data_IF_710204208793
#
_entry.id   IF_710204208793
#
_cell.length_a   1.000
_cell.length_b   1.000
_cell.length_c   1.000
_cell.angle_alpha   90.00
_cell.angle_beta   90.00
_cell.angle_gamma   90.00
#
_symmetry.space_group_name_H-M   'P 1'
#
loop_
_entity.id
_entity.type
_entity.pdbx_description
1 polymer ?
#
# COMPACT_ATOMS: atom_id res chain seq x y z
N UNK A 1 -5.25 41.08 -22.63
CA UNK A 1 -5.43 39.64 -23.01
C UNK A 1 -4.75 38.84 -23.52
N UNK A 2 -3.82 38.90 -24.09
CA UNK A 2 -3.13 37.57 -24.40
C UNK A 2 -2.11 37.25 -23.39
N UNK A 3 -1.26 37.52 -22.21
CA UNK A 3 -0.70 37.39 -21.41
C UNK A 3 -1.91 36.79 -20.35
N UNK A 4 -3.45 37.15 -20.26
CA UNK A 4 -4.34 36.40 -19.77
C UNK A 4 -4.40 35.24 -20.08
N UNK A 5 -4.52 34.90 -21.48
CA UNK A 5 -5.01 33.71 -21.84
C UNK A 5 -3.39 32.44 -21.78
N UNK A 6 -2.46 33.07 -21.83
CA UNK A 6 -1.29 32.14 -21.33
C UNK A 6 -1.01 32.11 -19.96
N UNK A 7 -1.74 32.35 -18.89
CA UNK A 7 -1.87 31.88 -17.59
C UNK A 7 -3.21 30.95 -17.81
N UNK A 8 -4.40 31.39 -18.40
CA UNK A 8 -4.87 30.45 -18.49
C UNK A 8 -4.65 28.84 -18.87
N UNK A 9 -4.14 29.01 -19.99
CA UNK A 9 -3.73 27.38 -20.80
C UNK A 9 -2.89 27.01 -19.96
N UNK A 10 -1.98 27.49 -18.80
CA UNK A 10 -0.63 27.18 -18.14
C UNK A 10 -1.58 26.63 -16.80
N UNK A 11 -2.37 27.31 -16.38
CA UNK A 11 -3.00 26.74 -14.84
C UNK A 11 -4.03 25.37 -15.69
N UNK A 12 -4.42 25.28 -16.82
CA UNK A 12 -5.54 24.02 -17.09
C UNK A 12 -4.16 22.87 -17.60
N UNK A 13 -3.07 23.19 -18.05
CA UNK A 13 -1.78 22.33 -18.28
C UNK A 13 -1.69 21.27 -16.96
N UNK A 14 -1.43 22.80 -15.92
CA UNK A 14 -1.05 22.13 -14.16
C UNK A 14 -2.37 21.32 -13.64
N UNK A 15 -3.28 21.64 -14.00
CA UNK A 15 -5.04 20.75 -13.63
C UNK A 15 -4.92 19.59 -14.31
N UNK A 16 -4.45 19.64 -15.77
CA UNK A 16 -4.34 18.20 -16.34
C UNK A 16 -3.48 17.13 -15.98
N UNK A 17 -2.12 17.89 -16.09
CA UNK A 17 -0.78 17.21 -15.22
C UNK A 17 -1.00 16.34 -13.86
N UNK A 18 -1.37 17.40 -12.66
CA UNK A 18 -1.85 16.74 -11.80
C UNK A 18 -2.78 15.84 -11.44
N UNK A 19 -4.02 16.24 -12.20
CA UNK A 19 -4.88 14.84 -12.45
C UNK A 19 -4.68 13.75 -12.74
N UNK A 20 -3.92 13.70 -14.09
CA UNK A 20 -3.75 12.65 -14.51
C UNK A 20 -3.21 11.28 -14.32
N UNK A 21 -4.23 10.21 -14.19
CA UNK A 21 -4.66 9.68 -15.58
C UNK A 21 -6.02 9.86 -15.00
N UNK A 22 -6.79 10.65 -14.26
CA UNK A 22 -8.07 10.92 -14.19
C UNK A 22 -8.74 9.55 -13.22
N UNK A 23 -8.14 8.87 -13.71
CA UNK A 23 -9.10 7.71 -13.08
C UNK A 23 -9.52 7.08 -11.72
N UNK A 24 -10.57 7.73 -11.31
CA UNK A 24 -11.15 7.82 -10.07
C UNK A 24 -11.95 6.58 -9.90
N UNK A 25 -11.95 5.58 -10.27
CA UNK A 25 -12.58 4.21 -10.01
C UNK A 25 -11.71 2.99 -10.93
N UNK A 26 -10.97 2.67 -11.07
CA UNK A 26 -9.90 1.99 -11.31
C UNK A 26 -10.63 0.84 -11.13
N UNK A 27 -10.21 -0.69 -11.56
CA UNK A 27 -10.69 -1.95 -11.82
C UNK A 27 -9.90 -2.31 -10.50
N UNK A 28 -10.55 -3.40 -9.66
CA UNK A 28 -9.83 -3.59 -8.90
C UNK A 28 -9.09 -4.96 -9.67
N UNK A 29 -8.08 -4.89 -9.75
CA UNK A 29 -7.27 -6.06 -10.81
C UNK A 29 -6.38 -7.58 -9.67
N UNK A 30 -8.21 -8.12 -9.49
CA UNK A 30 -8.01 -9.47 -8.87
C UNK A 30 -8.98 -10.17 -9.76
N UNK A 31 -8.28 -11.50 -9.88
CA UNK A 31 -9.20 -12.52 -10.89
C UNK A 31 -9.46 -13.99 -10.32
N UNK A 32 -10.24 -14.58 -10.40
CA UNK A 32 -10.09 -15.92 -9.90
C UNK A 32 -9.46 -16.54 -11.15
N UNK A 33 -8.75 -17.75 -10.70
CA UNK A 33 -7.98 -19.06 -11.67
C UNK A 33 -8.72 -19.77 -12.13
N UNK A 34 -8.92 -19.79 -13.53
CA UNK A 34 -9.42 -20.38 -14.60
C UNK A 34 -9.06 -22.14 -13.87
N UNK A 35 -9.94 -23.21 -13.82
CA UNK A 35 -9.59 -24.18 -13.81
C UNK A 35 -9.05 -24.96 -12.27
N UNK A 36 -8.88 -23.66 -11.26
CA UNK A 36 -8.36 -24.57 -10.58
C UNK A 36 -8.71 -23.37 -9.40
N UNK A 37 -9.12 -23.91 -7.86
CA UNK A 37 -8.93 -22.87 -6.94
C UNK A 37 -8.21 -22.03 -7.03
N UNK A 38 -8.37 -20.59 -6.65
CA UNK A 38 -7.56 -19.79 -6.04
C UNK A 38 -7.92 -18.20 -6.73
N UNK A 39 -7.28 -17.17 -6.48
CA UNK A 39 -7.03 -16.20 -6.92
C UNK A 39 -5.93 -15.57 -7.75
N UNK A 40 -5.81 -14.61 -8.69
CA UNK A 40 -4.45 -13.80 -9.44
C UNK A 40 -4.77 -12.42 -8.73
N UNK A 41 -3.45 -12.03 -8.42
CA UNK A 41 -3.15 -10.45 -8.94
C UNK A 41 -2.37 -9.91 -9.54
N UNK A 42 -2.48 -9.03 -10.50
CA UNK A 42 -1.56 -8.99 -11.55
C UNK A 42 -1.34 -7.38 -11.93
N UNK A 43 -1.97 -6.44 -10.38
CA UNK A 43 -1.60 -5.01 -10.77
C UNK A 43 -1.65 -4.25 -9.50
N UNK A 44 -2.69 -3.47 -8.86
CA UNK A 44 -3.33 -3.23 -7.68
C UNK A 44 -4.38 -3.99 -6.97
N UNK A 45 -4.44 -5.32 -7.12
CA UNK A 45 -5.50 -6.07 -6.97
C UNK A 45 -5.42 -6.14 -5.21
N UNK A 46 -6.69 -5.90 -4.51
CA UNK A 46 -6.90 -6.07 -3.36
C UNK A 46 -7.72 -7.09 -2.86
N UNK A 47 -7.90 -7.35 -1.81
CA UNK A 47 -9.05 -8.07 -1.14
C UNK A 47 -9.06 -8.15 0.63
N UNK A 48 -9.83 -7.23 1.08
CA UNK A 48 -10.10 -7.63 2.21
C UNK A 48 -11.56 -8.02 3.16
N UNK A 49 -11.36 -7.97 4.85
CA UNK A 49 -12.20 -8.78 5.41
C UNK A 49 -13.12 -7.36 5.20
N UNK A 50 -14.72 -7.82 5.74
CA UNK A 50 -15.69 -6.75 5.91
C UNK A 50 -15.07 -5.86 7.29
N UNK A 51 -15.33 -6.46 7.91
CA UNK A 51 -14.84 -5.87 9.55
C UNK A 51 -12.97 -6.64 10.44
N UNK A 52 -13.12 -5.79 11.35
CA UNK A 52 -11.77 -6.34 12.11
C UNK A 52 -12.03 -7.48 12.95
N UNK A 53 -11.42 -8.38 13.00
CA UNK A 53 -12.12 -9.30 13.95
C UNK A 53 -11.48 -8.89 15.40
N UNK A 54 -12.61 -8.71 16.41
CA UNK A 54 -12.67 -8.25 18.05
C UNK A 54 -12.19 -8.80 19.11
N UNK A 55 -11.84 -10.37 18.25
CA UNK A 55 -11.05 -10.95 19.40
C UNK A 55 -10.05 -11.17 19.27
N UNK A 56 -8.91 -10.80 20.36
CA UNK A 56 -7.07 -11.32 19.76
C UNK A 56 -7.13 -13.04 20.14
N UNK A 57 -6.34 -13.02 19.21
CA UNK A 57 -6.07 -14.76 18.66
C UNK A 57 -4.68 -14.48 19.09
N UNK A 58 -3.97 -15.13 20.03
CA UNK A 58 -2.58 -15.28 20.84
C UNK A 58 -3.00 -16.49 21.83
N UNK A 59 -1.94 -17.74 21.67
CA UNK A 59 -0.74 -17.66 20.45
C UNK A 59 -1.94 -17.84 19.24
N UNK A 60 -1.28 -17.60 17.88
CA UNK A 60 -1.95 -18.22 16.42
C UNK A 60 -1.12 -18.78 15.39
N UNK A 61 -1.67 -19.24 14.84
CA UNK A 61 -0.80 -19.56 12.89
C UNK A 61 -1.45 -19.29 11.97
N UNK A 62 -0.67 -19.10 10.82
CA UNK A 62 -1.44 -18.63 9.68
C UNK A 62 -0.41 -19.84 8.75
N UNK A 63 -1.61 -20.10 7.96
CA UNK A 63 -1.03 -21.14 6.38
C UNK A 63 -1.37 -20.73 5.66
N UNK A 64 -0.41 -20.05 4.32
CA UNK A 64 -0.64 -19.62 3.34
C UNK A 64 -0.03 -20.54 1.85
N UNK A 65 -0.66 -20.78 1.15
CA UNK A 65 -0.82 -21.52 -0.18
C UNK A 65 -0.38 -20.08 -1.31
N UNK A 66 0.33 -20.03 -1.99
CA UNK A 66 0.85 -19.07 -3.03
C UNK A 66 2.35 -19.37 -3.75
N UNK A 67 2.12 -18.50 -5.12
CA UNK A 67 3.17 -18.91 -5.84
C UNK A 67 2.92 -17.01 -6.63
N UNK A 68 4.34 -16.47 -6.25
CA UNK A 68 4.36 -15.05 -6.66
C UNK A 68 4.92 -15.37 -8.24
N UNK A 69 4.62 -14.47 -8.70
CA UNK A 69 4.18 -14.13 -10.14
C UNK A 69 5.69 -13.21 -10.57
N UNK A 70 6.33 -12.64 -10.28
CA UNK A 70 7.24 -11.37 -9.95
C UNK A 70 8.19 -11.34 -8.87
N UNK A 71 9.39 -10.82 -8.88
CA UNK A 71 10.33 -10.18 -7.57
C UNK A 71 9.78 -8.96 -8.16
N UNK A 72 9.78 -8.30 -6.93
CA UNK A 72 9.69 -6.80 -6.84
C UNK A 72 10.88 -6.18 -6.51
N UNK A 73 11.29 -5.20 -6.74
CA UNK A 73 13.04 -4.43 -6.99
C UNK A 73 12.54 -2.82 -6.18
N UNK A 74 11.75 -2.30 -6.33
CA UNK A 74 11.24 -0.80 -6.17
C UNK A 74 10.96 -0.58 -4.73
N UNK A 75 10.22 -1.74 -4.43
CA UNK A 75 9.32 -1.65 -3.22
C UNK A 75 9.26 -3.22 -2.25
N UNK A 76 8.63 -3.07 -1.21
CA UNK A 76 8.35 -4.58 -0.30
C UNK A 76 6.64 -4.43 -0.80
N UNK A 77 6.79 -5.81 -1.33
CA UNK A 77 4.86 -5.93 -2.16
C UNK A 77 4.12 -6.35 -0.62
N UNK A 78 3.16 -6.42 -0.55
CA UNK A 78 2.27 -6.84 0.60
C UNK A 78 2.08 -8.12 0.01
N UNK A 79 1.95 -9.00 1.12
CA UNK A 79 1.25 -10.78 0.53
C UNK A 79 0.13 -9.90 1.24
N UNK A 80 0.67 -10.10 2.41
CA UNK A 80 -0.98 -10.16 3.78
C UNK A 80 -0.35 -9.11 4.77
N UNK A 81 -1.69 -8.47 5.52
CA UNK A 81 -1.55 -7.71 6.71
C UNK A 81 -2.59 -7.80 7.26
N UNK A 82 -2.68 -8.20 8.86
CA UNK A 82 -3.22 -7.52 9.66
C UNK A 82 -3.88 -6.37 10.03
N UNK A 83 -4.84 -5.76 9.97
CA UNK A 83 -4.92 -4.11 9.85
C UNK A 83 -5.63 -3.74 11.10
N UNK A 84 -5.47 -2.82 12.18
CA UNK A 84 -6.77 -2.51 12.97
C UNK A 84 -7.59 -2.08 12.90
N UNK A 85 -8.31 -1.65 11.67
CA UNK A 85 -9.55 -0.98 11.33
C UNK A 85 -9.34 0.82 11.62
N UNK A 86 -8.12 1.24 11.56
CA UNK A 86 -7.65 2.70 11.84
C UNK A 86 -7.05 2.82 10.71
N UNK A 87 -5.43 3.06 11.02
CA UNK A 87 -4.32 3.27 10.21
C UNK A 87 -2.96 2.56 10.37
N UNK A 88 -2.93 1.94 11.18
CA UNK A 88 -1.85 0.49 11.27
C UNK A 88 -2.02 -0.70 11.07
N UNK A 89 -0.89 -1.12 10.32
CA UNK A 89 -1.03 -2.88 9.88
C UNK A 89 0.34 -3.37 11.09
N UNK A 90 -0.79 -4.48 11.82
CA UNK A 90 0.23 -4.92 13.17
C UNK A 90 0.52 -6.49 12.78
N UNK A 91 0.30 -6.79 11.74
CA UNK A 91 1.32 -7.87 11.76
C UNK A 91 1.49 -7.79 9.42
N UNK A 92 2.63 -7.56 9.03
CA UNK A 92 2.74 -7.56 7.75
C UNK A 92 3.77 -9.06 6.93
N UNK A 93 3.09 -9.83 6.59
CA UNK A 93 4.12 -10.64 5.18
C UNK A 93 4.18 -10.09 4.37
N UNK A 94 5.31 -9.97 3.57
CA UNK A 94 5.82 -9.08 2.47
C UNK A 94 6.97 -9.72 1.83
N UNK A 95 6.87 -9.64 0.23
CA UNK A 95 8.27 -9.91 -0.38
C UNK A 95 8.94 -8.55 -0.89
N UNK A 96 10.15 -9.21 -0.96
CA UNK A 96 11.31 -8.36 -1.28
C UNK A 96 12.27 -9.48 -2.35
N UNK A 97 12.19 -9.27 -3.39
CA UNK A 97 12.97 -10.14 -4.26
C UNK A 97 12.54 -11.50 -3.91
N UNK A 98 12.93 -12.55 -3.79
CA UNK A 98 12.51 -13.83 -3.58
C UNK A 98 12.23 -13.97 -2.24
N UNK A 99 12.48 -13.43 -1.52
CA UNK A 99 12.30 -13.25 0.32
C UNK A 99 11.25 -12.70 0.61
N UNK A 100 11.26 -13.30 1.93
CA UNK A 100 9.42 -13.44 2.51
C UNK A 100 10.38 -12.34 3.94
N UNK A 101 9.67 -11.68 3.85
CA UNK A 101 9.65 -10.59 5.18
C UNK A 101 8.27 -10.75 5.85
N UNK A 102 8.31 -10.12 7.53
CA UNK A 102 7.55 -10.23 8.28
C UNK A 102 8.11 -9.17 9.23
N UNK A 103 6.87 -8.17 9.69
CA UNK A 103 6.83 -7.44 10.09
C UNK A 103 6.12 -7.26 11.64
N UNK A 104 6.36 -6.96 12.56
CA UNK A 104 5.30 -6.51 13.41
C UNK A 104 5.19 -5.17 13.98
N UNK A 105 4.18 -4.51 14.44
CA UNK A 105 4.09 -3.11 15.18
C UNK A 105 4.97 -3.16 16.23
N UNK A 106 5.37 -2.26 16.68
CA UNK A 106 5.35 -1.54 17.88
C UNK A 106 4.67 -0.26 17.88
N UNK A 107 3.86 -0.43 19.32
CA UNK A 107 2.70 0.57 19.98
C UNK A 107 3.76 1.97 20.04
N UNK A 108 3.60 3.23 19.48
CA UNK A 108 4.24 4.33 19.61
C UNK A 108 5.62 4.57 18.82
N UNK A 109 5.76 3.77 17.98
CA UNK A 109 7.02 3.98 16.90
C UNK A 109 6.83 4.36 15.48
N UNK A 110 7.18 4.29 14.85
CA UNK A 110 7.24 5.08 13.46
C UNK A 110 7.83 3.70 12.61
N UNK A 111 6.92 3.56 11.72
CA UNK A 111 6.52 2.22 10.78
C UNK A 111 8.35 1.72 10.57
N UNK A 112 8.78 2.60 10.09
CA UNK A 112 10.10 1.91 9.63
C UNK A 112 11.27 1.54 10.81
N UNK A 113 10.75 1.98 11.97
CA UNK A 113 11.14 1.67 13.27
C UNK A 113 11.01 -0.14 13.46
N UNK A 114 9.57 -0.75 12.89
CA UNK A 114 8.91 -1.81 13.18
C UNK A 114 10.19 -2.98 13.25
N UNK A 115 10.55 -4.11 13.92
CA UNK A 115 11.07 -5.35 14.04
C UNK A 115 10.60 -5.95 12.70
N UNK A 116 11.62 -6.64 12.21
CA UNK A 116 11.69 -7.25 10.91
C UNK A 116 12.53 -8.80 11.14
N UNK A 117 11.81 -9.68 10.58
CA UNK A 117 12.71 -10.92 10.31
C UNK A 117 12.23 -11.31 8.75
N UNK A 118 13.26 -12.38 8.51
CA UNK A 118 13.24 -12.66 7.11
C UNK A 118 14.11 -13.91 6.47
N UNK A 119 13.71 -14.54 5.57
CA UNK A 119 13.93 -15.99 5.35
C UNK A 119 14.08 -15.96 3.81
N UNK A 120 15.50 -15.64 3.26
CA UNK A 120 15.93 -15.52 1.64
C UNK A 120 15.42 -16.37 1.22
N UNK A 121 14.93 -16.23 -0.42
CA UNK A 121 14.57 -17.13 -1.19
C UNK A 121 13.24 -18.01 -0.98
N UNK A 122 12.54 -17.62 0.01
CA UNK A 122 11.55 -18.40 0.37
C UNK A 122 10.28 -18.18 -0.16
N UNK A 123 10.65 -17.33 -1.46
CA UNK A 123 9.19 -16.99 -2.28
C UNK A 123 9.70 -16.78 -4.05
N UNK A 124 10.21 -17.63 -4.19
CA UNK A 124 11.13 -17.90 -5.81
C UNK A 124 10.14 -17.80 -6.67
N UNK A 125 9.92 -16.69 -7.58
CA UNK A 125 9.24 -16.18 -8.57
C UNK A 125 8.66 -18.17 -9.64
N UNK A 126 7.51 -17.83 -9.37
CA UNK A 126 6.85 -18.80 -10.49
C UNK A 126 6.62 -20.87 -9.56
N UNK A 127 7.58 -20.45 -8.59
CA UNK A 127 7.21 -21.92 -7.27
C UNK A 127 6.06 -21.41 -6.65
N UNK A 128 5.53 -22.31 -6.63
CA UNK A 128 4.14 -22.70 -5.53
C UNK A 128 4.93 -23.08 -4.65
N UNK A 129 4.42 -22.37 -3.31
CA UNK A 129 5.20 -22.44 -1.77
C UNK A 129 4.11 -22.74 -0.54
N UNK A 130 3.82 -23.30 0.61
CA UNK A 130 3.09 -23.84 1.06
C UNK A 130 3.83 -22.83 2.27
N UNK A 131 3.64 -21.92 3.04
CA UNK A 131 3.97 -21.27 4.17
C UNK A 131 3.27 -21.13 5.64
N UNK A 132 4.09 -21.83 6.76
CA UNK A 132 3.11 -21.52 8.00
C UNK A 132 4.15 -20.88 8.64
N UNK A 133 3.27 -19.78 9.68
CA UNK A 133 3.48 -18.92 10.42
C UNK A 133 3.63 -19.52 12.15
N UNK A 134 4.14 -19.86 12.98
CA UNK A 134 3.19 -19.71 14.31
C UNK A 134 4.09 -19.40 15.15
N UNK A 135 3.20 -18.52 16.16
CA UNK A 135 3.51 -17.39 16.65
C UNK A 135 2.62 -17.67 18.33
N UNK A 136 3.72 -18.27 18.79
CA UNK A 136 2.97 -18.81 20.51
C UNK A 136 4.31 -18.22 21.74
N UNK A 137 4.37 -18.81 22.89
CA UNK A 137 4.86 -18.32 24.13
C UNK A 137 6.95 -19.06 23.87
N UNK A 138 7.02 -19.58 22.61
CA UNK A 138 8.58 -19.67 22.32
C UNK A 138 8.71 -19.13 21.05
N UNK A 139 7.96 -17.73 20.91
CA UNK A 139 8.38 -16.99 19.30
C UNK A 139 7.88 -17.21 18.06
N UNK A 140 8.49 -16.81 17.06
CA UNK A 140 7.55 -17.26 15.75
C UNK A 140 8.41 -18.11 15.57
N UNK A 141 8.01 -19.44 14.58
CA UNK A 141 8.49 -20.02 13.80
C UNK A 141 8.01 -19.87 12.46
N UNK A 142 8.81 -19.83 11.22
CA UNK A 142 8.12 -19.93 10.11
C UNK A 142 9.11 -21.36 9.17
N UNK A 143 8.26 -22.10 8.69
CA UNK A 143 8.11 -23.30 7.82
C UNK A 143 7.57 -23.01 6.61
N UNK A 144 8.05 -23.35 5.66
CA UNK A 144 8.01 -23.88 4.24
C UNK A 144 8.10 -24.99 3.90
N UNK A 145 6.86 -25.23 3.03
CA UNK A 145 6.98 -26.40 2.13
C UNK A 145 6.77 -27.97 3.76
N UNK A 146 6.35 -27.75 5.11
CA UNK A 146 6.17 -28.15 5.58
C UNK A 146 7.51 -28.51 6.81
N UNK A 147 8.74 -28.00 6.05
CA UNK A 147 10.04 -27.97 6.83
C UNK A 147 10.06 -26.40 8.00
N UNK A 148 10.97 -26.19 8.90
CA UNK A 148 11.17 -25.46 9.57
C UNK A 148 12.18 -24.50 8.72
N UNK A 149 12.10 -23.23 8.66
CA UNK A 149 13.13 -22.39 7.52
C UNK A 149 13.73 -21.42 8.85
N UNK A 150 12.55 -20.46 9.83
CA UNK A 150 13.34 -20.17 10.85
C UNK A 150 12.77 -19.78 12.18
N UNK A 151 13.83 -19.44 13.22
CA UNK A 151 13.07 -19.59 14.40
C UNK A 151 13.66 -17.86 15.00
N UNK A 152 12.17 -17.19 15.43
CA UNK A 152 12.87 -16.34 16.01
C UNK A 152 12.32 -15.75 17.90
N UNK A 153 12.55 -16.71 18.33
CA UNK A 153 12.58 -16.53 20.26
C UNK A 153 11.88 -15.74 20.66
N UNK A 154 11.91 -13.53 20.36
CA UNK A 154 12.17 -12.88 20.68
C UNK A 154 11.26 -12.06 19.98
N UNK A 155 10.60 -12.85 19.03
CA UNK A 155 9.70 -12.13 17.85
C UNK A 155 8.18 -12.71 17.92
N UNK A 156 7.49 -11.81 19.01
CA UNK A 156 6.43 -12.44 18.83
C UNK A 156 4.64 -11.68 18.22
N UNK A 157 4.48 -12.28 17.16
CA UNK A 157 3.33 -11.20 16.74
C UNK A 157 2.55 -10.96 16.79
N UNK A 158 2.18 -10.79 18.35
CA UNK A 158 0.78 -9.98 19.00
C UNK A 158 1.65 -9.32 19.60
N UNK A 159 1.25 -7.80 19.92
CA UNK A 159 1.40 -7.44 21.23
C UNK A 159 0.82 -7.51 22.19
N UNK A 160 1.40 -7.45 23.59
CA UNK A 160 0.92 -7.80 24.19
C UNK A 160 -0.96 -6.95 25.26
N UNK A 161 -0.65 -5.93 24.58
CA UNK A 161 -2.32 -5.48 24.53
C UNK A 161 -3.20 -5.39 23.62
N UNK A 162 -2.94 -6.28 22.68
CA UNK A 162 -3.95 -6.48 21.26
C UNK A 162 -5.35 -7.09 22.12
N UNK A 163 -5.70 -5.71 21.23
CA UNK A 163 -7.87 -5.85 21.94
C UNK A 163 -8.55 -7.17 21.19
N UNK A 164 -7.63 -7.50 19.19
CA UNK A 164 -8.21 -7.37 17.95
C UNK A 164 -6.92 -8.04 17.64
N UNK A 165 -7.84 -9.63 16.89
CA UNK A 165 -6.28 -10.10 15.78
C UNK A 165 -6.79 -9.21 14.35
N UNK A 166 -7.58 -8.30 13.99
CA UNK A 166 -7.77 -7.28 13.06
C UNK A 166 -8.72 -7.86 12.08
N UNK A 167 -8.50 -7.15 10.78
CA UNK A 167 -8.94 -6.88 9.55
C UNK A 167 -7.80 -7.70 8.77
N UNK A 168 -8.07 -8.47 8.06
CA UNK A 168 -7.45 -9.60 6.77
C UNK A 168 -7.05 -8.23 5.23
N UNK A 169 -6.13 -8.15 4.76
CA UNK A 169 -5.99 -7.68 3.95
C UNK A 169 -5.11 -8.24 3.13
N UNK A 170 -5.01 -8.64 1.80
CA UNK A 170 -4.27 -9.38 0.90
C UNK A 170 -3.60 -8.42 -0.47
N UNK A 171 -2.81 -8.90 -1.05
CA UNK A 171 -2.04 -8.47 -2.21
C UNK A 171 -1.77 -6.50 -2.70
N UNK A 172 -2.38 -6.22 -1.68
CA UNK A 172 -1.60 -4.64 -1.54
C UNK A 172 -1.73 -4.29 0.18
N UNK A 173 -0.78 -3.07 0.41
CA UNK A 173 -1.00 -2.37 1.64
C UNK A 173 -2.44 -1.87 1.59
N UNK A 174 -2.89 -1.35 2.70
CA UNK A 174 -4.11 -1.15 3.20
C UNK A 174 -3.80 0.34 2.35
N UNK A 175 -3.05 1.35 2.19
CA UNK A 175 -2.79 2.32 1.24
C UNK A 175 -2.96 1.97 -0.20
N UNK A 176 -2.79 0.64 -0.82
CA UNK A 176 -2.80 0.53 -2.06
C UNK A 176 -1.75 0.84 -3.09
N UNK A 177 -0.63 1.28 -2.28
CA UNK A 177 0.67 1.62 -2.64
C UNK A 177 1.64 0.32 -2.64
N UNK A 178 1.62 -1.05 -2.73
CA UNK A 178 2.32 -2.10 -2.36
C UNK A 178 2.14 -3.34 -2.90
N UNK A 179 1.68 -3.03 -4.24
CA UNK A 179 0.82 -4.17 -4.66
C UNK A 179 2.28 -5.39 -4.80
N UNK A 180 1.24 -6.52 -4.73
CA UNK A 180 1.45 -8.05 -4.22
C UNK A 180 1.06 -8.68 -5.78
N UNK A 181 1.85 -9.06 -6.47
CA UNK A 181 1.84 -10.23 -7.92
C UNK A 181 2.00 -11.90 -7.92
N UNK A 182 0.74 -12.27 -7.84
CA UNK A 182 0.84 -14.10 -7.99
C UNK A 182 -0.52 -14.54 -7.73
N UNK A 183 -0.45 -15.60 -7.50
CA UNK A 183 -1.71 -16.49 -7.21
C UNK A 183 -1.82 -17.16 -5.56
N UNK A 184 -3.08 -16.54 -5.05
CA UNK A 184 -3.01 -17.07 -3.82
C UNK A 184 -4.35 -18.34 -4.02
N UNK A 185 -3.85 -19.30 -3.31
CA UNK A 185 -4.79 -20.63 -3.31
C UNK A 185 -5.49 -21.22 -2.18
N UNK A 186 -4.68 -20.69 -1.15
CA UNK A 186 -5.12 -20.82 0.54
C UNK A 186 -4.45 -20.00 1.69
N UNK A 187 -5.63 -19.73 2.42
CA UNK A 187 -5.09 -18.84 3.72
C UNK A 187 -6.30 -19.43 4.61
N UNK A 188 -5.42 -20.12 5.58
CA UNK A 188 -5.44 -20.47 7.12
C UNK A 188 -5.18 -19.64 8.38
N UNK A 189 -6.20 -19.52 9.34
CA UNK A 189 -5.71 -18.83 10.85
C UNK A 189 -6.53 -20.47 11.62
N UNK A 190 -5.38 -20.13 12.45
CA UNK A 190 -5.77 -21.11 13.86
C UNK A 190 -5.81 -20.00 14.81
N UNK A 191 -6.13 -20.37 15.53
CA UNK A 191 -6.36 -19.54 17.04
C UNK A 191 -5.14 -20.62 18.62
N UNK A 192 -4.27 -20.95 17.88
CA UNK A 192 -3.28 -22.10 18.86
C UNK A 192 -2.38 -21.90 17.66
N UNK A 193 -0.88 -21.98 18.36
CA UNK A 193 0.38 -22.33 17.32
C UNK A 193 0.35 -23.94 17.20
N UNK A 194 0.82 -24.02 15.79
CA UNK A 194 0.58 -25.68 15.27
C UNK A 194 2.46 -26.16 15.69
N UNK A 195 2.21 -27.55 16.08
CA UNK A 195 3.53 -28.70 16.03
C UNK A 195 3.79 -28.54 14.66
N UNK A 196 4.99 -28.73 14.71
CA UNK A 196 5.91 -29.53 13.44
C UNK A 196 4.94 -30.23 13.35
N UNK A 197 4.57 -31.18 13.58
CA UNK A 197 4.09 -32.40 12.91
C UNK A 197 2.84 -32.29 12.65
N UNK A 198 1.97 -31.39 13.06
CA UNK A 198 0.93 -30.77 11.94
C UNK A 198 1.46 -30.14 10.81
N UNK A 199 2.13 -29.09 11.33
CA UNK A 199 2.38 -28.33 9.92
C UNK A 199 2.81 -29.52 8.59
N UNK A 200 3.71 -29.98 9.46
CA UNK A 200 4.12 -31.26 8.55
C UNK A 200 2.87 -32.11 7.90
N UNK A 201 1.90 -32.52 8.23
CA UNK A 201 1.28 -32.85 7.90
C UNK A 201 0.10 -31.87 6.84
N UNK A 202 -0.36 -30.68 7.69
CA UNK A 202 -1.66 -30.33 6.79
C UNK A 202 -0.33 -29.61 5.52
N UNK A 203 0.85 -29.79 5.28
CA UNK A 203 1.65 -29.43 3.88
C UNK A 203 1.76 -31.15 2.75
N UNK A 204 1.47 -32.12 3.65
CA UNK A 204 1.47 -33.28 2.80
C UNK A 204 -0.20 -33.60 2.44
N UNK A 205 -1.14 -33.34 3.46
CA UNK A 205 -2.62 -32.88 2.97
C UNK A 205 -2.98 -31.59 1.32
N UNK A 206 -2.01 -31.07 1.37
CA UNK A 206 -2.14 -30.09 0.59
C UNK A 206 -1.52 -30.07 -0.92
N UNK A 207 -0.43 -30.49 -0.90
CA UNK A 207 0.39 -31.62 -1.81
C UNK A 207 -0.82 -32.49 -2.41
N UNK A 208 -1.14 -33.61 -1.60
CA UNK A 208 -2.20 -34.31 -2.23
C UNK A 208 -3.40 -34.14 -2.98
N UNK A 209 -3.92 -32.56 -2.84
CA UNK A 209 -5.04 -31.84 -2.88
C UNK A 209 -6.54 -32.40 -1.76
N UNK A 210 -5.99 -33.29 -1.02
CA UNK A 210 -6.83 -33.30 0.04
C UNK A 210 -7.58 -32.32 0.99
N UNK A 211 -7.03 -30.71 0.72
CA UNK A 211 -7.83 -30.04 1.67
C UNK A 211 -6.87 -29.67 2.36
N UNK A 212 -6.54 -28.65 3.33
CA UNK A 212 -6.39 -28.65 4.40
C UNK A 212 -6.78 -29.30 5.22
N UNK A 213 -6.41 -30.15 6.49
CA UNK A 213 -7.71 -30.88 7.46
C UNK A 213 -7.91 -29.91 8.12
N UNK A 214 -9.00 -29.87 8.38
CA UNK A 214 -10.24 -29.38 8.91
C UNK A 214 -10.12 -30.04 10.54
N UNK A 215 -9.16 -29.72 11.32
CA UNK A 215 -8.63 -30.44 12.61
C UNK A 215 -9.57 -29.48 13.38
N UNK A 216 -11.11 -30.05 13.67
CA UNK A 216 -12.27 -29.37 13.97
C UNK A 216 -11.93 -28.88 15.55
N UNK A 217 -10.67 -28.83 16.23
CA UNK A 217 -10.44 -27.50 17.27
C UNK A 217 -9.44 -26.59 16.59
N UNK A 218 -9.85 -25.14 16.70
CA UNK A 218 -8.95 -23.84 16.38
C UNK A 218 -8.71 -23.38 15.07
N UNK A 219 -9.46 -24.04 14.78
CA UNK A 219 -9.51 -23.45 12.79
C UNK A 219 -10.61 -22.14 13.22
N UNK A 220 -10.14 -20.81 12.77
CA UNK A 220 -10.39 -19.68 13.22
C UNK A 220 -11.15 -19.03 11.59
N UNK A 221 -10.56 -19.11 10.68
CA UNK A 221 -10.88 -19.18 9.35
C UNK A 221 -10.05 -19.98 8.25
N UNK A 222 -10.74 -20.31 7.15
CA UNK A 222 -10.14 -21.00 5.85
C UNK A 222 -10.99 -20.75 4.73
N UNK A 223 -9.75 -20.21 3.83
CA UNK A 223 -10.55 -19.90 2.55
C UNK A 223 -9.60 -20.76 1.51
N UNK A 224 -10.44 -21.48 0.72
CA UNK A 224 -10.03 -22.64 -0.37
C UNK A 224 -10.17 -21.19 -1.32
N UNK A 225 -11.01 -20.16 -1.93
CA UNK A 225 -10.91 -19.57 -2.86
C UNK A 225 -11.88 -20.56 -4.09
N UNK A 226 -12.61 -21.16 -3.56
CA UNK A 226 -13.17 -22.18 -4.67
C UNK A 226 -14.71 -21.62 -5.12
N UNK A 227 -14.86 -21.11 -5.16
CA UNK A 227 -16.53 -19.87 -5.55
C UNK A 227 -16.01 -19.43 -7.07
N UNK A 228 -14.30 -19.65 -7.20
CA UNK A 228 -14.43 -19.23 -8.92
C UNK A 228 -15.17 -17.85 -9.81
N UNK A 229 -15.60 -17.12 -8.73
CA UNK A 229 -16.34 -16.29 -9.45
C UNK A 229 -17.49 -15.07 -8.10
N UNK A 230 -17.40 -14.02 -8.78
CA UNK A 230 -18.27 -12.76 -7.54
C UNK A 230 -17.07 -12.36 -6.58
N UNK A 231 -17.34 -11.19 -5.82
CA UNK A 231 -17.06 -10.52 -5.00
C UNK A 231 -16.63 -10.22 -3.78
N UNK A 232 -16.77 -12.26 -3.40
CA UNK A 232 -17.06 -12.64 -1.96
C UNK A 232 -15.63 -13.92 -2.15
N UNK A 233 -14.80 -13.63 -1.01
CA UNK A 233 -14.03 -15.62 -0.73
C UNK A 233 -14.49 -15.57 0.91
N UNK A 234 -15.34 -16.71 1.31
CA UNK A 234 -16.22 -17.25 2.55
C UNK A 234 -15.04 -17.90 3.00
N UNK A 235 -15.14 -17.76 4.27
CA UNK A 235 -14.38 -19.23 4.86
C UNK A 235 -15.06 -20.14 4.98
N UNK A 236 -14.68 -21.48 5.31
CA UNK A 236 -15.69 -22.76 5.78
C UNK A 236 -16.30 -22.36 6.38
N UNK A 237 -16.52 -21.80 7.40
CA UNK A 237 -17.76 -21.31 8.20
C UNK A 237 -18.90 -20.60 7.56
N UNK A 238 -18.35 -19.60 6.71
CA UNK A 238 -19.47 -18.39 6.04
C UNK A 238 -18.89 -17.20 7.26
N UNK A 239 -18.71 -16.68 8.55
CA UNK A 239 -18.19 -16.08 9.00
C UNK A 239 -17.33 -15.10 9.22
N UNK A 240 -16.50 -14.99 8.47
CA UNK A 240 -15.46 -13.83 7.98
C UNK A 240 -15.38 -14.08 7.26
N UNK A 241 -16.25 -13.16 5.87
CA UNK A 241 -15.91 -13.38 4.56
C UNK A 241 -14.99 -12.18 4.27
N UNK A 242 -14.39 -12.84 3.16
CA UNK A 242 -12.89 -11.85 2.47
C UNK A 242 -13.76 -10.98 1.42
N UNK A 243 -13.76 -9.54 0.83
CA UNK A 243 -14.56 -8.94 0.12
C UNK A 243 -13.36 -9.20 -1.55
N UNK A 244 -13.78 -9.05 -2.12
CA UNK A 244 -12.75 -8.46 -3.83
C UNK A 244 -13.88 -7.55 -4.16
N UNK A 245 -13.49 -6.33 -3.74
CA UNK A 245 -14.37 -4.95 -4.59
C UNK A 245 -14.23 -4.93 -6.06
N UNK A 246 -15.56 -4.45 -6.51
CA UNK A 246 -15.47 -4.16 -8.15
C UNK A 246 -14.53 -3.69 -8.70
N UNK A 247 -14.52 -2.43 -7.95
CA UNK A 247 -13.53 -1.40 -8.40
C UNK A 247 -12.07 -1.28 -6.97
N UNK A 248 -10.69 -1.04 -7.71
CA UNK A 248 -9.40 -1.00 -6.53
C UNK A 248 -10.02 0.68 -5.58
N UNK A 249 -10.55 -0.16 -4.37
CA UNK A 249 -10.40 0.82 -3.56
C UNK A 249 -9.20 0.64 -1.72
N UNK A 250 -8.99 1.88 -1.49
CA UNK A 250 -7.87 1.82 -0.83
C UNK A 250 -8.31 1.73 0.77
N UNK A 251 -8.11 1.17 2.23
CA UNK A 251 -8.89 0.62 3.42
C UNK A 251 -7.89 1.91 3.63
N UNK A 252 -6.84 2.49 3.91
CA UNK A 252 -6.59 4.27 4.25
C UNK A 252 -6.07 4.87 3.36
N UNK A 253 -6.56 5.80 3.41
CA UNK A 253 -6.95 7.26 2.32
C UNK A 253 -5.26 8.43 3.13
N UNK A 254 -4.57 8.77 2.16
CA UNK A 254 -3.96 9.85 2.65
C UNK A 254 -4.07 11.09 2.13
N UNK A 255 -4.25 12.19 2.98
CA UNK A 255 -4.28 13.77 2.74
C UNK A 255 -3.24 14.07 3.23
N UNK A 256 -2.91 15.18 2.08
CA UNK A 256 -1.79 16.37 2.63
C UNK A 256 -0.17 15.48 3.34
N UNK A 257 0.29 14.51 3.27
CA UNK A 257 1.34 13.46 3.95
C UNK A 257 2.19 14.38 4.67
N UNK A 258 2.52 15.01 5.83
CA UNK A 258 3.78 15.73 5.67
C UNK A 258 4.50 15.19 5.18
N UNK A 259 5.98 16.33 5.11
CA UNK A 259 7.09 15.56 4.65
C UNK A 259 8.19 14.57 5.52
N UNK A 260 8.18 14.72 6.64
CA UNK A 260 8.61 13.83 7.60
C UNK A 260 8.72 12.64 7.69
N UNK A 261 7.29 12.39 6.64
CA UNK A 261 6.39 11.15 7.22
C UNK A 261 6.86 10.25 6.02
N UNK A 262 7.13 10.62 4.69
CA UNK A 262 7.61 9.82 3.37
C UNK A 262 8.84 10.70 3.16
N UNK A 263 9.44 10.93 3.89
CA UNK A 263 10.76 11.42 3.04
C UNK A 263 11.67 10.39 2.96
N UNK A 264 12.22 9.60 1.45
CA UNK A 264 13.80 9.07 0.93
C UNK A 264 13.95 9.58 0.00
N UNK A 265 15.61 9.80 0.11
CA UNK A 265 16.35 10.11 -0.55
C UNK A 265 16.48 9.55 -1.63
N UNK A 266 15.63 9.42 -2.73
CA UNK A 266 15.92 8.13 -3.83
C UNK A 266 15.61 9.29 -5.50
N UNK A 267 15.94 8.49 -6.30
CA UNK A 267 16.14 8.89 -7.42
C UNK A 267 14.79 9.68 -8.13
N UNK A 268 13.62 8.70 -7.99
CA UNK A 268 12.55 9.23 -8.18
C UNK A 268 12.12 10.06 -7.18
N UNK A 269 12.02 10.19 -6.52
CA UNK A 269 11.74 11.20 -5.48
C UNK A 269 12.21 12.92 -6.10
N UNK A 270 13.74 12.72 -6.30
CA UNK A 270 13.97 13.99 -6.83
C UNK A 270 13.39 14.06 -8.25
N UNK A 271 13.41 13.05 -9.06
CA UNK A 271 12.64 13.51 -10.32
C UNK A 271 10.97 13.95 -9.60
N UNK A 272 10.55 13.72 -8.85
CA UNK A 272 8.73 14.11 -8.44
C UNK A 272 9.10 15.80 -8.01
N UNK A 273 10.19 16.13 -7.25
CA UNK A 273 10.84 17.22 -6.65
C UNK A 273 11.02 18.22 -7.68
N UNK A 274 11.83 17.47 -9.17
CA UNK A 274 12.22 18.42 -9.88
C UNK A 274 10.67 19.22 -10.86
N UNK A 275 10.48 17.94 -11.31
CA UNK A 275 8.94 18.10 -12.03
C UNK A 275 8.01 18.75 -11.56
N UNK A 276 7.25 18.85 -10.47
CA UNK A 276 6.83 19.89 -9.41
C UNK A 276 7.10 21.74 -9.46
N UNK A 277 8.45 21.94 -9.07
CA UNK A 277 9.46 23.07 -9.01
C UNK A 277 9.19 23.32 -10.83
N UNK A 278 9.98 22.92 -11.65
CA UNK A 278 9.55 23.19 -13.09
C UNK A 278 8.42 23.64 -13.89
N UNK A 279 7.41 22.53 -13.24
CA UNK A 279 6.21 22.77 -14.00
C UNK A 279 5.43 23.92 -13.43
N UNK A 280 5.70 24.54 -12.35
CA UNK A 280 5.31 26.07 -12.31
C UNK A 280 6.17 26.89 -11.91
N UNK A 281 6.74 27.26 -12.45
CA UNK A 281 8.22 28.08 -13.29
C UNK A 281 7.20 29.09 -14.48
N UNK A 282 6.90 28.68 -15.41
CA UNK A 282 5.93 29.44 -16.23
C UNK A 282 4.99 30.19 -15.81
N UNK A 283 4.17 29.19 -14.80
CA UNK A 283 3.10 29.95 -14.02
C UNK A 283 3.61 31.22 -13.57
N UNK A 284 4.33 31.21 -12.28
CA UNK A 284 4.99 32.24 -11.54
C UNK A 284 5.55 33.38 -12.52
N UNK A 285 6.33 33.41 -13.56
CA UNK A 285 6.79 34.11 -15.00
C UNK A 285 5.80 34.76 -15.56
N UNK A 286 4.68 33.94 -15.99
CA UNK A 286 3.57 34.58 -16.72
C UNK A 286 2.58 35.27 -16.08
N UNK A 287 2.75 34.67 -14.84
CA UNK A 287 1.44 36.08 -13.28
C UNK A 287 2.17 37.11 -13.58
N UNK A 288 3.38 36.94 -12.38
CA UNK A 288 4.12 37.99 -12.61
C UNK A 288 4.13 39.16 -13.67
N UNK A 289 4.12 38.38 -15.13
CA UNK A 289 3.80 39.27 -16.02
C UNK A 289 2.71 40.01 -16.23
N UNK A 290 1.65 39.41 -16.30
CA UNK A 290 -0.16 39.88 -16.13
C UNK A 290 -0.11 41.14 -15.35
N UNK A 291 0.21 40.62 -14.12
CA UNK A 291 0.36 41.60 -13.15
C UNK A 291 0.89 43.01 -13.19
N UNK A 292 2.42 42.78 -13.43
CA UNK A 292 2.59 43.92 -13.96
C UNK A 292 2.63 44.86 -15.14
N UNK A 293 2.14 44.63 -15.95
CA UNK A 293 1.34 45.10 -17.13
C UNK A 293 -0.18 45.77 -16.97
N UNK A 294 -0.84 45.10 -15.88
CA UNK A 294 -1.52 45.76 -15.62
C UNK A 294 -1.96 47.14 -13.96
N UNK A 295 -0.43 46.78 -13.46
CA UNK A 295 -0.56 47.82 -12.42
C UNK A 295 1.16 47.84 -11.91
N UNK A 296 1.87 48.66 -11.49
CA UNK A 296 3.21 48.73 -11.78
C UNK A 296 3.26 48.34 -9.99
N UNK A 297 4.01 46.90 -9.91
CA UNK A 297 4.06 46.54 -8.40
C UNK A 297 5.19 46.20 -8.43
N UNK A 298 5.36 46.31 -6.49
CA UNK A 298 6.63 45.31 -6.52
C UNK A 298 7.16 44.74 -6.24
N UNK A 299 8.26 43.75 -6.61
CA UNK A 299 8.33 42.27 -6.62
C UNK A 299 8.12 41.98 -5.42
N UNK A 300 7.85 42.06 -4.19
CA UNK A 300 7.21 41.08 -3.20
C UNK A 300 5.63 41.58 -3.16
N UNK A 301 5.19 42.34 -3.94
CA UNK A 301 3.70 42.07 -4.02
C UNK A 301 3.33 40.94 -5.01
N UNK A 302 4.25 40.86 -6.28
CA UNK A 302 4.26 39.52 -7.02
C UNK A 302 4.50 38.41 -6.84
N UNK A 303 5.49 38.29 -6.17
CA UNK A 303 5.78 37.25 -5.13
C UNK A 303 4.75 36.44 -4.20
N UNK A 304 4.42 37.35 -3.15
CA UNK A 304 3.07 37.60 -2.28
C UNK A 304 2.07 36.84 -2.89
N UNK A 305 1.39 37.39 -4.61
CA UNK A 305 0.22 37.13 -4.75
C UNK A 305 0.63 35.63 -5.49
N UNK A 306 2.40 35.72 -6.21
CA UNK A 306 2.33 33.91 -7.12
C UNK A 306 2.30 32.83 -5.78
N UNK A 307 2.80 33.18 -4.22
CA UNK A 307 3.37 32.22 -3.78
C UNK A 307 1.19 31.65 -2.95
N UNK A 308 0.60 32.68 -2.97
CA UNK A 308 -0.85 32.34 -2.57
C UNK A 308 -1.47 31.73 -3.33
N UNK A 309 -1.40 32.26 -4.76
CA UNK A 309 -2.00 31.49 -5.94
C UNK A 309 -2.09 30.04 -5.91
N UNK A 310 -0.33 30.09 -5.96
CA UNK A 310 0.12 28.68 -6.00
C UNK A 310 -0.79 27.67 -5.28
N UNK A 311 0.19 28.43 -4.14
CA UNK A 311 -0.58 27.41 -2.38
C UNK A 311 -2.07 26.63 -2.72
N UNK A 312 -2.89 28.01 -2.78
CA UNK A 312 -4.02 27.57 -2.87
C UNK A 312 -4.76 26.28 -4.20
N UNK A 313 -4.08 26.85 -5.46
CA UNK A 313 -4.02 25.61 -6.68
C UNK A 313 -3.81 24.71 -6.17
N UNK A 314 -2.43 24.58 -5.70
CA UNK A 314 -1.53 23.20 -4.94
C UNK A 314 -2.52 22.13 -4.10
N UNK A 315 -3.12 23.14 -3.14
CA UNK A 315 -3.78 22.60 -2.14
C UNK A 315 -4.71 21.81 -2.94
N UNK A 316 -5.60 22.69 -3.80
CA UNK A 316 -7.05 22.38 -4.50
C UNK A 316 -6.70 20.90 -5.29
N UNK A 317 -5.76 20.84 -5.74
CA UNK A 317 -5.34 19.80 -6.42
C UNK A 317 -4.90 18.54 -5.95
N UNK A 318 -4.28 18.46 -4.65
CA UNK A 318 -4.09 17.71 -3.55
C UNK A 318 -5.37 16.92 -2.82
N UNK A 319 -6.10 17.96 -2.83
CA UNK A 319 -7.61 17.29 -2.02
C UNK A 319 -8.43 16.65 -3.14
N UNK A 320 -8.33 16.93 -4.31
CA UNK A 320 -8.67 16.39 -5.26
C UNK A 320 -7.92 14.71 -5.35
N UNK A 321 -6.58 14.67 -5.51
CA UNK A 321 -5.69 13.85 -5.69
C UNK A 321 -6.27 12.87 -4.63
N UNK A 322 -6.35 13.22 -3.38
CA UNK A 322 -6.99 12.14 -2.42
C UNK A 322 -7.93 11.08 -2.97
N UNK A 323 -9.14 11.92 -3.78
CA UNK A 323 -10.06 10.91 -4.29
C UNK A 323 -9.63 10.05 -5.62
N UNK A 324 -8.52 10.18 -5.85
CA UNK A 324 -7.39 9.25 -6.85
C UNK A 324 -7.44 7.76 -6.63
N UNK A 325 -7.53 6.84 -6.01
CA UNK A 325 -7.02 5.73 -5.58
C UNK A 325 -5.74 5.49 -5.74
N UNK A 326 -5.17 5.36 -6.97
CA UNK A 326 -3.88 5.28 -7.45
C UNK A 326 -2.72 6.20 -7.21
N UNK A 327 -2.95 7.62 -6.44
CA UNK A 327 -2.43 8.70 -6.09
C UNK A 327 -2.28 8.48 -4.78
N UNK A 328 -0.72 9.35 -4.31
CA UNK A 328 -0.63 10.00 -3.05
C UNK A 328 -0.96 11.62 -2.42
N UNK A 329 -1.65 11.69 -1.69
CA UNK A 329 -1.68 13.50 -1.86
C UNK A 329 -0.40 13.71 -0.50
N UNK A 330 0.32 14.75 -1.33
CA UNK A 330 1.59 15.35 -0.42
C UNK A 330 1.39 16.44 -0.27
N UNK A 331 2.13 17.05 0.82
CA UNK A 331 2.32 18.65 1.43
C UNK A 331 3.27 18.73 0.71
N UNK A 332 5.00 17.97 0.75
CA UNK A 332 5.82 18.60 -0.31
C UNK A 332 5.57 19.09 -1.63
N UNK A 333 4.98 18.17 -2.61
CA UNK A 333 4.11 18.83 -3.52
C UNK A 333 3.84 20.78 -3.66
N UNK A 334 2.69 20.43 -2.78
CA UNK A 334 2.41 22.01 -2.93
C UNK A 334 3.90 23.31 -2.43
N UNK A 335 4.36 22.68 -1.52
CA UNK A 335 5.57 23.24 -1.22
C UNK A 335 6.83 23.42 -2.55
N UNK A 336 6.78 22.50 -3.06
CA UNK A 336 7.72 22.63 -4.51
C UNK A 336 7.42 22.88 -6.01
N UNK A 337 5.60 23.28 -5.73
CA UNK A 337 5.00 23.98 -6.45
C UNK A 337 4.99 25.57 -5.96
N UNK A 338 4.80 26.14 -5.06
CA UNK A 338 5.35 27.26 -4.17
C UNK A 338 6.31 27.76 -4.91
N UNK A 339 7.83 27.14 -4.49
CA UNK A 339 8.94 27.08 -4.94
C UNK A 339 9.18 27.86 -6.26
N UNK A 340 8.75 26.76 -7.05
CA UNK A 340 8.68 27.12 -8.75
C UNK A 340 8.22 28.11 -9.54
N UNK A 341 6.84 28.59 -8.43
CA UNK A 341 6.14 30.20 -8.92
C UNK A 341 6.85 30.95 -8.41
N UNK A 342 7.68 31.05 -7.32
CA UNK A 342 8.60 32.22 -6.57
C UNK A 342 9.99 32.47 -7.59
N UNK A 343 10.59 31.15 -8.45
CA UNK A 343 11.65 30.94 -8.69
C UNK A 343 10.94 31.80 -10.22
N UNK A 344 9.98 31.54 -11.26
CA UNK A 344 9.39 32.12 -11.87
C UNK A 344 9.26 33.75 -11.93
N UNK A 345 8.95 34.10 -10.54
CA UNK A 345 8.58 35.56 -10.30
C UNK A 345 9.84 36.15 -9.96
N UNK A 346 10.75 35.74 -9.90
CA UNK A 346 12.28 36.33 -9.54
C UNK A 346 12.67 36.39 -10.93
N UNK A 347 12.51 35.26 -11.49
CA UNK A 347 13.39 35.09 -13.12
C UNK A 347 12.31 36.49 -13.96
N UNK A 348 11.24 36.82 -13.69
CA UNK A 348 10.47 37.52 -14.46
C UNK A 348 11.14 39.04 -14.36
N UNK A 349 11.61 39.42 -13.01
CA UNK A 349 11.71 40.55 -12.86
C UNK A 349 13.19 40.67 -12.78
N UNK A 350 13.89 39.77 -12.56
CA UNK A 350 15.26 40.10 -13.82
C UNK A 350 15.64 40.23 -15.06
N UNK A 351 14.46 39.59 -15.79
CA UNK A 351 14.43 40.25 -17.15
C UNK A 351 14.24 42.11 -17.16
N UNK A 352 12.75 41.93 -16.58
CA UNK A 352 12.38 43.05 -16.70
C UNK A 352 12.83 44.30 -16.08
N UNK A 353 14.08 43.83 -15.30
CA UNK A 353 14.69 45.23 -14.90
C UNK A 353 15.81 45.56 -15.95
#
# INVERSE_FOLDING_TARGET
>A
MFLGTINLVIIFGIIVFGLWPFNFWPKNQVDWLEGQNGVHFYGRGIIFGEAPTPSSLHPFSLEICLQPEKESYDYTARILSLHDGRRTEKVVLSQWKSGLIIQKRIQHRPEESYPKVGIRNALPKGEKRFLTLTSGPDGTKVYIDGKLAGKYPGFHLSADNDSSFGRIVLGNSPRGTQPWHGNLYSLAVYGHSLTEEQVFRHYQGSVKKEGPPVEKGGLFALYLFDEHSGARANDGAGRNPLLIPSGFEVLQKTILVPPWEDFRWTLSYMKDVMTNILGFVPFGFFLSAYLRARTPSAIYRLLLISLLFTGFLGVSIELIQAHLPTRSSQLMDVIMNMLGAALGTVLFHKIVK
#
